data_IF_435448253610
#
_entry.id   IF_435448253610
#
_cell.length_a   1.000
_cell.length_b   1.000
_cell.length_c   1.000
_cell.angle_alpha   90.00
_cell.angle_beta   90.00
_cell.angle_gamma   90.00
#
_symmetry.space_group_name_H-M   'P 1'
#
loop_
_entity.id
_entity.type
_entity.pdbx_description
1 polymer ?
#
# COMPACT_ATOMS: atom_id res chain seq x y z
N UNK A 1 -5.89 0.13 -19.38
CA UNK A 1 -5.99 -0.99 -18.93
C UNK A 1 -7.62 -1.54 -19.68
N UNK A 2 -7.23 -2.59 -19.80
CA UNK A 2 -8.33 -3.83 -20.50
C UNK A 2 -9.84 -3.71 -19.61
N UNK A 3 -11.26 -3.30 -20.24
CA UNK A 3 -12.15 -3.71 -19.53
C UNK A 3 -12.36 -4.70 -18.60
N UNK A 4 -11.90 -6.08 -19.16
CA UNK A 4 -11.73 -7.19 -18.33
C UNK A 4 -11.39 -6.77 -17.17
N UNK A 5 -9.66 -6.53 -16.77
CA UNK A 5 -9.22 -6.49 -15.93
C UNK A 5 -9.76 -5.46 -14.34
N UNK A 6 -10.54 -4.41 -15.15
CA UNK A 6 -11.70 -3.54 -15.06
C UNK A 6 -12.47 -3.77 -13.84
N UNK A 7 -12.98 -4.68 -14.78
CA UNK A 7 -14.22 -5.67 -14.70
C UNK A 7 -13.95 -6.60 -13.13
N UNK A 8 -12.96 -6.80 -13.32
CA UNK A 8 -12.49 -8.24 -12.16
C UNK A 8 -11.78 -7.33 -11.06
N UNK A 9 -10.94 -6.38 -10.92
CA UNK A 9 -10.37 -5.57 -9.59
C UNK A 9 -11.58 -5.23 -9.01
N UNK A 10 -12.76 -4.30 -9.93
CA UNK A 10 -14.10 -4.12 -9.47
C UNK A 10 -14.63 -4.70 -8.88
N UNK A 11 -15.23 -5.76 -9.54
CA UNK A 11 -15.79 -6.89 -8.65
C UNK A 11 -15.02 -7.18 -7.63
N UNK A 12 -13.54 -7.81 -7.50
CA UNK A 12 -12.96 -7.72 -5.85
C UNK A 12 -13.24 -6.86 -4.86
N UNK A 13 -13.09 -5.65 -5.32
CA UNK A 13 -13.23 -4.31 -4.57
C UNK A 13 -14.58 -4.22 -3.81
N UNK A 14 -15.93 -5.00 -4.80
CA UNK A 14 -17.34 -4.51 -4.31
C UNK A 14 -17.40 -5.93 -3.16
N UNK A 15 -16.60 -6.98 -3.50
CA UNK A 15 -16.71 -8.32 -2.62
C UNK A 15 -15.99 -7.80 -1.22
N UNK A 16 -14.73 -7.42 -1.32
CA UNK A 16 -14.11 -6.83 -0.40
C UNK A 16 -15.13 -6.21 0.60
N UNK A 17 -15.86 -4.76 0.25
CA UNK A 17 -16.49 -4.23 0.90
C UNK A 17 -17.89 -4.83 1.14
N UNK A 18 -18.15 -6.27 0.87
CA UNK A 18 -19.33 -6.96 1.32
C UNK A 18 -18.71 -7.47 2.45
N UNK A 19 -17.71 -8.00 2.21
CA UNK A 19 -17.07 -8.52 3.68
C UNK A 19 -16.40 -8.11 4.94
N UNK A 20 -16.40 -6.25 4.56
CA UNK A 20 -16.23 -5.01 5.48
C UNK A 20 -17.36 -4.39 6.35
N UNK A 21 -18.25 -5.04 5.61
CA UNK A 21 -19.84 -4.44 6.47
C UNK A 21 -20.28 -6.49 7.00
N UNK A 22 -19.88 -6.90 6.83
CA UNK A 22 -20.57 -8.72 7.06
C UNK A 22 -20.22 -9.13 8.17
N UNK A 23 -19.48 -8.24 9.05
CA UNK A 23 -18.90 -8.44 10.56
C UNK A 23 -20.19 -7.91 11.53
N UNK A 24 -21.09 -6.59 10.92
CA UNK A 24 -21.61 -6.13 11.29
C UNK A 24 -22.92 -7.04 11.56
N UNK A 25 -23.91 -7.83 10.49
CA UNK A 25 -24.43 -8.79 10.16
C UNK A 25 -24.75 -9.97 10.91
N UNK A 26 -23.32 -11.14 11.22
CA UNK A 26 -22.98 -12.08 11.88
C UNK A 26 -21.76 -11.55 13.03
N UNK A 27 -22.06 -11.26 14.45
CA UNK A 27 -21.67 -10.69 15.10
C UNK A 27 -21.16 -12.11 15.89
N UNK A 28 -21.89 -13.40 16.09
CA UNK A 28 -21.77 -14.91 16.70
C UNK A 28 -20.36 -15.15 16.28
N UNK A 29 -19.87 -15.08 14.98
CA UNK A 29 -18.70 -16.00 14.09
C UNK A 29 -17.27 -15.45 14.34
N UNK A 30 -16.98 -15.79 16.35
CA UNK A 30 -15.73 -15.09 16.58
C UNK A 30 -14.51 -15.74 15.92
N UNK A 31 -14.42 -16.48 15.35
CA UNK A 31 -13.42 -17.11 14.93
C UNK A 31 -13.05 -17.17 13.06
N UNK A 32 -13.26 -16.30 12.83
CA UNK A 32 -13.24 -15.51 11.47
C UNK A 32 -13.19 -14.06 11.22
N UNK A 33 -12.24 -13.65 10.92
CA UNK A 33 -12.64 -12.29 10.93
C UNK A 33 -12.20 -11.67 9.78
N UNK A 34 -13.71 -11.40 9.18
CA UNK A 34 -14.33 -10.93 8.08
C UNK A 34 -13.14 -9.64 7.94
N UNK A 35 -12.78 -8.66 8.56
CA UNK A 35 -12.36 -7.74 8.28
C UNK A 35 -10.69 -7.92 7.77
N UNK A 36 -10.38 -9.01 8.11
CA UNK A 36 -9.31 -9.28 7.01
C UNK A 36 -9.17 -9.71 5.65
N UNK A 37 -10.33 -10.18 5.53
CA UNK A 37 -10.82 -10.73 4.03
C UNK A 37 -11.20 -9.28 3.19
N UNK A 38 -11.56 -8.51 3.45
CA UNK A 38 -11.74 -6.80 3.26
C UNK A 38 -10.30 -6.14 2.78
N UNK A 39 -9.56 -6.25 4.25
CA UNK A 39 -8.57 -5.36 3.88
C UNK A 39 -7.43 -6.18 2.70
N UNK A 40 -7.35 -7.78 3.16
CA UNK A 40 -6.18 -8.01 1.72
C UNK A 40 -7.19 -8.01 0.64
N UNK A 41 -8.45 -8.32 0.13
CA UNK A 41 -8.73 -8.05 -1.47
C UNK A 41 -8.58 -6.71 -1.83
N UNK A 42 -8.92 -5.87 -0.24
CA UNK A 42 -9.36 -4.31 -1.56
C UNK A 42 -7.50 -3.87 -1.70
N UNK A 43 -6.80 -3.83 -0.06
CA UNK A 43 -5.37 -3.58 -0.20
C UNK A 43 -4.37 -4.07 -1.22
N UNK A 44 -4.35 -5.45 -0.65
CA UNK A 44 -2.73 -6.24 -1.19
C UNK A 44 -3.24 -6.97 -3.05
N UNK A 45 -4.82 -7.50 -2.93
CA UNK A 45 -5.24 -8.24 -4.38
C UNK A 45 -5.63 -6.99 -5.24
N UNK A 46 -6.18 -5.77 -5.05
CA UNK A 46 -6.71 -4.95 -5.76
C UNK A 46 -5.77 -3.96 -6.13
N UNK A 47 -5.36 -3.39 -4.77
CA UNK A 47 -4.47 -2.34 -5.07
C UNK A 47 -2.72 -2.42 -5.08
N UNK A 48 -2.71 -3.53 -4.37
CA UNK A 48 -1.21 -4.44 -4.87
C UNK A 48 -0.87 -4.89 -6.40
N UNK A 49 -1.79 -5.21 -7.32
CA UNK A 49 -1.82 -5.71 -8.61
C UNK A 49 -1.87 -4.13 -9.32
N UNK A 50 -2.90 -2.93 -9.09
CA UNK A 50 -2.88 -1.61 -9.43
C UNK A 50 -1.33 -1.04 -9.34
N UNK A 51 -0.63 -1.25 -8.81
CA UNK A 51 0.52 -0.73 -8.33
C UNK A 51 2.00 -1.55 -9.15
N UNK A 52 1.36 -2.64 -9.59
CA UNK A 52 2.32 -3.16 -10.27
C UNK A 52 2.02 -3.01 -12.15
N UNK A 53 0.73 -3.13 -12.51
CA UNK A 53 0.02 -2.33 -13.48
C UNK A 53 0.61 -1.17 -13.79
N UNK A 54 0.25 0.09 -12.96
CA UNK A 54 1.16 1.26 -12.66
C UNK A 54 2.68 1.38 -12.96
N UNK A 55 3.38 0.51 -12.58
CA UNK A 55 4.87 0.46 -12.44
C UNK A 55 5.35 0.22 -13.70
N UNK A 56 4.55 -1.13 -14.10
CA UNK A 56 5.23 -1.73 -15.42
C UNK A 56 4.70 -0.36 -16.66
N UNK A 57 4.17 0.30 -16.86
CA UNK A 57 3.36 1.34 -17.54
C UNK A 57 3.49 0.27 -19.11
N UNK A 58 2.57 -0.57 -18.74
CA UNK A 58 1.83 -1.89 -20.57
C UNK A 58 0.72 -1.75 -20.18
N UNK A 59 0.03 -1.70 -21.36
CA UNK A 59 -1.20 -1.34 -21.55
C UNK A 59 -2.03 -3.06 -21.27
N UNK A 60 -1.06 -3.82 -20.95
CA UNK A 60 -1.91 -5.09 -20.16
C UNK A 60 -1.12 -5.76 -19.51
N UNK A 61 -1.76 -5.62 -18.18
CA UNK A 61 -1.08 -6.63 -16.82
C UNK A 61 -0.08 -7.83 -17.19
N UNK A 62 1.11 -7.51 -17.27
CA UNK A 62 2.10 -8.90 -17.16
C UNK A 62 1.52 -10.17 -16.27
N UNK A 63 2.47 -11.30 -17.21
CA UNK A 63 2.49 -12.34 -16.37
C UNK A 63 2.92 -12.80 -14.53
N UNK A 64 4.08 -11.44 -14.59
CA UNK A 64 4.37 -11.17 -13.18
C UNK A 64 3.58 -11.00 -12.51
N UNK A 65 2.31 -9.65 -13.13
CA UNK A 65 1.07 -8.90 -12.48
C UNK A 65 -0.12 -10.09 -11.85
N UNK A 66 -0.13 -11.18 -13.47
CA UNK A 66 -0.85 -12.18 -13.28
C UNK A 66 -0.57 -13.07 -12.08
N UNK A 67 0.43 -12.89 -12.30
CA UNK A 67 0.98 -14.82 -10.90
C UNK A 67 1.12 -13.70 -9.75
N UNK A 68 1.43 -12.28 -9.64
CA UNK A 68 1.27 -11.67 -7.53
C UNK A 68 -0.56 -11.35 -7.50
N UNK A 69 -1.10 -11.33 -8.14
CA UNK A 69 -2.41 -11.74 -8.16
C UNK A 69 -3.43 -12.80 -7.36
N UNK A 70 -2.70 -13.66 -8.40
CA UNK A 70 -3.40 -15.29 -8.03
C UNK A 70 -2.87 -15.57 -7.09
N UNK A 71 -1.50 -15.50 -6.63
CA UNK A 71 -0.87 -15.42 -5.15
C UNK A 71 -1.38 -14.91 -4.07
N UNK A 72 -1.93 -13.44 -4.57
CA UNK A 72 -2.44 -12.36 -3.47
C UNK A 72 -3.59 -13.40 -2.99
N UNK A 73 -4.69 -13.74 -4.04
CA UNK A 73 -5.85 -13.99 -3.47
C UNK A 73 -5.91 -15.41 -2.79
N UNK A 74 -4.78 -16.21 -3.21
CA UNK A 74 -4.18 -17.37 -2.33
C UNK A 74 -4.01 -17.52 -1.03
N UNK A 75 -2.95 -15.94 -0.74
CA UNK A 75 -2.27 -15.54 0.32
C UNK A 75 -3.48 -15.35 1.32
N UNK A 76 -4.77 -14.33 0.74
CA UNK A 76 -5.58 -14.16 1.80
C UNK A 76 -6.68 -15.05 2.21
N UNK A 77 -6.95 -15.81 1.33
CA UNK A 77 -7.39 -17.02 1.52
C UNK A 77 -7.04 -18.15 2.63
N UNK A 78 -5.83 -18.25 2.51
CA UNK A 78 -4.97 -18.59 3.42
C UNK A 78 -4.71 -18.20 4.63
N UNK A 79 -4.59 -17.22 5.11
CA UNK A 79 -4.67 -15.79 6.10
C UNK A 79 -5.84 -16.06 6.61
N UNK A 80 -6.98 -15.86 5.91
CA UNK A 80 -8.29 -16.38 6.60
C UNK A 80 -8.57 -17.33 7.43
N UNK A 81 -8.52 -18.60 7.06
CA UNK A 81 -8.56 -20.01 7.42
C UNK A 81 -7.16 -19.83 9.03
N UNK A 82 -6.52 -19.27 9.39
CA UNK A 82 -5.32 -19.02 9.88
C UNK A 82 -4.12 -19.82 9.64
N UNK A 83 -3.96 -20.27 8.59
CA UNK A 83 -3.23 -21.59 8.17
C UNK A 83 -1.41 -20.95 7.97
N UNK A 84 -1.06 -20.42 8.90
CA UNK A 84 0.25 -19.25 9.11
C UNK A 84 1.38 -19.71 8.63
N UNK A 85 2.09 -20.88 8.59
CA UNK A 85 2.98 -21.46 7.98
C UNK A 85 3.01 -20.75 6.59
N UNK A 86 1.96 -21.63 5.51
CA UNK A 86 1.89 -21.30 4.12
C UNK A 86 1.82 -19.98 3.95
N UNK A 87 0.94 -18.43 4.63
CA UNK A 87 0.41 -17.43 4.77
C UNK A 87 2.33 -16.77 4.59
N UNK A 88 3.00 -17.46 5.26
CA UNK A 88 4.14 -16.38 5.57
C UNK A 88 5.14 -16.83 4.02
N UNK A 89 5.41 -18.16 3.88
CA UNK A 89 5.87 -18.44 2.66
C UNK A 89 4.99 -17.54 1.16
N UNK A 90 4.08 -17.48 1.46
CA UNK A 90 3.65 -16.97 0.31
C UNK A 90 3.64 -15.53 0.22
N UNK A 91 3.79 -14.66 1.46
CA UNK A 91 3.93 -13.51 1.69
C UNK A 91 5.46 -13.38 1.25
N UNK A 92 6.55 -13.84 1.74
CA UNK A 92 7.82 -13.71 1.03
C UNK A 92 7.78 -13.86 -0.25
N UNK A 93 7.32 -14.78 -0.81
CA UNK A 93 7.20 -14.82 -2.25
C UNK A 93 6.45 -13.85 -3.10
N UNK A 94 5.73 -12.83 -2.25
CA UNK A 94 4.70 -11.83 -3.09
C UNK A 94 5.75 -10.24 -3.03
N UNK A 95 6.89 -10.28 -1.78
CA UNK A 95 7.41 -9.41 -1.36
C UNK A 95 8.60 -9.72 -2.89
N UNK A 96 8.94 -10.67 -3.08
CA UNK A 96 10.14 -11.12 -3.82
C UNK A 96 9.39 -10.66 -5.14
N UNK A 97 8.35 -11.22 -5.72
CA UNK A 97 7.95 -10.55 -6.66
C UNK A 97 7.96 -8.71 -7.48
N UNK A 98 7.51 -8.12 -5.94
CA UNK A 98 7.18 -7.04 -6.23
C UNK A 98 8.79 -6.46 -6.37
N UNK A 99 9.95 -6.41 -5.40
CA UNK A 99 11.11 -6.33 -5.41
C UNK A 99 11.73 -6.30 -6.99
N UNK A 100 11.24 -7.96 -7.35
CA UNK A 100 11.78 -7.75 -8.98
C UNK A 100 11.09 -6.93 -9.53
N UNK A 101 9.66 -6.14 -9.70
CA UNK A 101 8.98 -5.34 -9.91
C UNK A 101 9.88 -3.99 -10.22
N UNK A 102 9.91 -4.08 -8.84
CA UNK A 102 10.98 -2.81 -8.69
C UNK A 102 12.04 -2.12 -9.31
N UNK A 103 12.94 -3.27 -9.06
CA UNK A 103 14.59 -3.26 -9.39
C UNK A 103 14.04 -3.10 -10.80
N UNK A 104 13.54 -4.04 -11.47
CA UNK A 104 13.11 -3.72 -13.32
C UNK A 104 13.25 -2.29 -13.57
N UNK A 105 12.20 -1.64 -13.05
CA UNK A 105 11.93 -0.14 -13.45
C UNK A 105 12.49 1.11 -12.57
N UNK A 106 13.24 0.62 -11.25
CA UNK A 106 13.82 1.65 -11.21
C UNK A 106 15.27 1.10 -10.99
N UNK A 107 16.11 0.77 -9.63
CA UNK A 107 17.05 0.45 -9.23
C UNK A 107 17.06 -0.26 -7.89
N UNK A 108 17.82 -1.20 -7.34
CA UNK A 108 18.08 -2.31 -6.32
C UNK A 108 17.86 -1.07 -5.27
N UNK A 109 19.28 -0.40 -5.16
CA UNK A 109 18.55 1.00 -4.18
C UNK A 109 18.13 1.94 -4.30
N UNK A 110 17.60 2.41 -3.50
CA UNK A 110 16.61 3.93 -3.86
C UNK A 110 17.13 4.86 -3.97
N UNK A 111 18.55 5.09 -4.39
CA UNK A 111 19.02 6.26 -4.67
C UNK A 111 18.23 7.43 -5.37
N UNK A 112 17.27 6.89 -6.19
CA UNK A 112 16.72 8.33 -6.91
C UNK A 112 15.79 8.67 -5.90
N UNK A 113 15.27 8.38 -4.97
CA UNK A 113 14.74 9.36 -3.52
C UNK A 113 15.71 10.82 -3.37
N UNK A 114 17.26 10.84 -3.39
CA UNK A 114 18.25 11.61 -2.95
C UNK A 114 18.08 12.28 -3.89
N UNK A 115 17.86 12.18 -5.52
CA UNK A 115 18.21 13.14 -6.64
C UNK A 115 17.27 14.16 -6.69
N UNK A 116 17.39 15.15 -6.88
CA UNK A 116 16.72 16.32 -6.80
C UNK A 116 16.25 16.65 -8.18
N UNK A 117 16.80 15.86 -9.49
CA UNK A 117 16.68 15.99 -10.65
C UNK A 117 15.28 14.37 -11.17
N UNK A 118 15.27 13.79 -9.86
CA UNK A 118 14.24 12.91 -10.24
C UNK A 118 12.51 13.28 -10.34
N UNK A 119 11.66 12.93 -10.93
CA UNK A 119 10.23 12.96 -11.11
C UNK A 119 9.75 12.84 -9.17
N UNK A 120 9.26 13.44 -8.60
CA UNK A 120 8.85 13.07 -7.41
C UNK A 120 7.75 12.03 -7.81
N UNK A 121 6.74 11.71 -8.73
CA UNK A 121 5.51 11.27 -8.98
C UNK A 121 7.01 9.22 -9.21
N UNK A 122 7.40 9.55 -9.87
CA UNK A 122 8.39 7.82 -9.73
C UNK A 122 8.97 8.23 -8.72
N UNK A 123 9.58 9.04 -7.60
CA UNK A 123 9.76 8.87 -6.02
C UNK A 123 8.40 7.79 -5.14
N UNK A 124 7.47 8.70 -5.41
CA UNK A 124 5.99 8.15 -4.68
C UNK A 124 5.84 6.15 -5.12
N UNK A 125 6.01 5.80 -6.36
CA UNK A 125 5.58 4.94 -6.91
C UNK A 125 6.91 3.81 -6.95
N UNK A 126 8.34 4.65 -6.27
CA UNK A 126 8.90 4.12 -5.69
C UNK A 126 9.05 3.40 -4.30
N UNK A 127 8.14 4.35 -3.69
CA UNK A 127 7.93 3.96 -2.29
C UNK A 127 6.46 3.48 -1.55
N UNK A 128 6.02 3.54 -3.06
CA UNK A 128 4.60 2.42 -2.75
C UNK A 128 5.17 1.13 -2.95
N UNK A 129 5.90 0.57 -3.75
CA UNK A 129 6.22 -0.97 -4.16
C UNK A 129 7.51 -1.40 -3.16
N UNK A 130 8.09 -0.03 -2.04
CA UNK A 130 9.11 -0.72 -1.37
C UNK A 130 8.35 -1.12 0.04
N UNK A 131 6.96 0.18 0.54
CA UNK A 131 6.14 0.33 1.33
C UNK A 131 5.28 -0.98 1.06
N UNK A 132 4.76 -1.99 0.21
CA UNK A 132 4.41 -3.39 0.13
C UNK A 132 4.94 -4.51 0.08
N UNK A 133 6.37 -4.24 -0.38
CA UNK A 133 7.38 -5.19 -0.34
C UNK A 133 7.82 -5.55 1.33
N UNK A 134 8.24 -4.54 1.84
CA UNK A 134 8.59 -4.51 2.96
C UNK A 134 7.54 -4.98 4.30
N UNK A 135 6.44 -4.05 3.94
CA UNK A 135 5.34 -4.40 4.33
C UNK A 135 4.92 -6.47 4.67
N UNK A 136 4.95 -7.04 3.46
CA UNK A 136 4.79 -8.20 3.27
C UNK A 136 6.17 -8.66 4.27
N UNK A 137 7.03 -8.29 4.24
CA UNK A 137 7.92 -9.30 4.91
C UNK A 137 7.89 -9.12 6.17
N UNK A 138 7.65 -7.59 6.94
CA UNK A 138 7.52 -7.62 8.44
C UNK A 138 6.31 -8.41 8.95
N UNK A 139 4.99 -8.16 8.25
CA UNK A 139 3.95 -8.97 8.39
C UNK A 139 4.43 -10.21 8.60
N UNK A 140 5.02 -11.40 7.72
CA UNK A 140 5.73 -12.58 7.81
C UNK A 140 6.19 -12.53 8.67
N UNK A 141 7.52 -12.09 9.62
CA UNK A 141 7.92 -11.95 10.26
C UNK A 141 6.89 -11.81 12.01
N UNK A 142 6.18 -11.29 11.60
CA UNK A 142 5.11 -10.61 12.96
C UNK A 142 4.19 -12.17 13.13
N UNK A 143 3.93 -12.59 12.10
CA UNK A 143 2.74 -13.95 11.96
C UNK A 143 4.01 -14.84 12.69
N UNK A 144 5.15 -15.15 12.49
CA UNK A 144 6.22 -16.10 12.62
C UNK A 144 6.46 -15.77 14.66
N UNK A 145 6.32 -14.50 14.85
CA UNK A 145 7.09 -14.02 16.08
C UNK A 145 5.82 -14.48 17.22
N UNK A 146 4.54 -14.26 16.74
CA UNK A 146 3.23 -14.19 17.29
C UNK A 146 2.91 -15.42 17.96
N UNK A 147 3.13 -16.37 16.34
CA UNK A 147 2.62 -17.55 16.59
C UNK A 147 3.36 -19.15 16.94
N UNK A 148 4.37 -18.52 16.76
CA UNK A 148 5.52 -20.05 16.90
C UNK A 148 6.50 -19.33 17.91
N UNK A 149 7.15 -17.99 17.67
CA UNK A 149 8.49 -18.21 18.33
C UNK A 149 8.18 -17.06 20.36
N UNK A 150 6.96 -16.31 20.15
CA UNK A 150 6.88 -15.64 21.37
C UNK A 150 7.74 -15.19 21.88
N UNK A 151 8.56 -14.68 21.30
CA UNK A 151 10.16 -13.99 21.82
C UNK A 151 9.70 -12.54 22.37
N UNK A 152 9.09 -11.95 21.32
CA UNK A 152 8.77 -10.43 21.46
C UNK A 152 6.43 -10.22 21.88
N UNK A 153 7.03 -9.62 22.96
CA UNK A 153 5.09 -9.37 23.30
C UNK A 153 4.78 -7.82 23.59
N UNK A 154 4.26 -7.21 22.19
CA UNK A 154 4.08 -6.56 21.54
C UNK A 154 2.37 -6.10 21.85
N UNK A 155 1.69 -5.23 22.14
CA UNK A 155 0.29 -5.54 22.41
C UNK A 155 -0.17 -4.54 21.29
N UNK A 156 0.46 -3.87 20.57
CA UNK A 156 0.20 -3.07 19.56
C UNK A 156 0.28 -4.00 18.12
N UNK A 157 1.50 -4.98 18.06
CA UNK A 157 1.47 -5.85 17.17
C UNK A 157 0.52 -7.11 17.25
N UNK A 158 -0.28 -6.72 16.66
CA UNK A 158 -1.31 -7.57 16.15
C UNK A 158 -1.44 -7.23 15.00
N UNK A 159 -1.53 -8.82 14.17
CA UNK A 159 -2.12 -8.64 12.75
C UNK A 159 -2.36 -7.73 12.07
N UNK A 160 -4.01 -7.29 12.79
CA UNK A 160 -4.68 -6.46 12.26
C UNK A 160 -4.07 -5.23 12.12
N UNK A 161 -3.52 -4.63 12.90
CA UNK A 161 -2.87 -2.86 13.21
C UNK A 161 -1.81 -3.18 12.38
N UNK A 162 -1.24 -4.33 11.40
CA UNK A 162 -0.44 -4.15 10.76
C UNK A 162 -0.83 -4.52 9.36
N UNK A 163 -2.50 -4.98 9.31
CA UNK A 163 -2.54 -4.86 8.01
C UNK A 163 -2.98 -3.60 7.54
N UNK A 164 -3.58 -3.03 8.46
CA UNK A 164 -3.49 -1.18 7.96
C UNK A 164 -2.33 -0.71 6.92
N UNK A 165 -1.49 -1.26 7.57
CA UNK A 165 -0.09 -0.80 6.53
C UNK A 165 0.04 -1.18 4.98
N UNK A 166 -0.85 -2.20 4.65
CA UNK A 166 -1.21 -2.21 3.29
C UNK A 166 -2.04 -1.00 2.36
N UNK A 167 -2.37 -0.18 3.28
CA UNK A 167 -3.24 0.57 3.00
C UNK A 167 -2.48 1.83 2.05
N UNK A 168 -0.83 2.26 3.24
CA UNK A 168 -0.37 3.21 2.63
C UNK A 168 0.80 3.19 1.12
N UNK A 169 0.63 2.12 0.50
CA UNK A 169 1.21 2.03 -0.71
C UNK A 169 -0.12 2.04 -1.56
N UNK A 170 -1.04 2.19 -1.37
CA UNK A 170 -2.13 2.23 -2.78
C UNK A 170 -2.22 3.87 -2.67
N UNK A 171 -2.42 4.85 -1.03
CA UNK A 171 -2.21 6.25 -0.39
C UNK A 171 -0.88 6.70 -1.60
N UNK A 172 0.18 6.01 -1.58
CA UNK A 172 1.83 6.65 -2.23
C UNK A 172 1.50 6.21 -3.46
N UNK A 173 0.94 5.25 -4.61
CA UNK A 173 0.49 5.11 -5.80
C UNK A 173 -0.66 6.73 -5.95
N UNK A 174 -1.53 6.49 -5.67
CA UNK A 174 -2.39 7.92 -5.59
C UNK A 174 -1.55 9.29 -5.69
N UNK A 175 -0.62 9.46 -4.64
CA UNK A 175 0.35 10.75 -4.53
C UNK A 175 1.14 10.69 -5.90
N UNK A 176 1.58 9.42 -6.36
CA UNK A 176 2.59 9.28 -7.31
C UNK A 176 1.98 10.14 -8.92
N UNK A 177 0.67 9.05 -9.34
CA UNK A 177 -0.56 9.61 -10.13
C UNK A 177 -0.66 11.16 -9.47
N UNK A 178 -1.15 12.04 -8.55
CA UNK A 178 -1.38 13.79 -8.37
C UNK A 178 0.07 13.95 -9.21
N UNK A 179 0.88 13.96 -8.49
CA UNK A 179 2.05 14.44 -8.78
C UNK A 179 2.83 14.41 -10.21
N UNK A 180 2.19 13.65 -11.10
CA UNK A 180 2.58 13.32 -12.25
C UNK A 180 1.90 14.33 -13.30
N UNK A 181 0.92 14.44 -12.65
CA UNK A 181 0.11 15.58 -13.23
C UNK A 181 0.50 17.52 -12.98
N UNK A 182 1.22 17.24 -12.03
CA UNK A 182 1.95 18.53 -11.64
C UNK A 182 2.97 19.43 -12.50
N UNK A 183 3.03 20.35 -12.69
CA UNK A 183 4.03 21.50 -13.17
C UNK A 183 5.67 20.76 -12.99
N UNK A 184 6.78 20.74 -13.73
CA UNK A 184 7.88 20.32 -13.46
C UNK A 184 8.20 21.90 -12.59
N UNK A 185 8.19 23.09 -12.63
CA UNK A 185 8.38 24.35 -11.50
C UNK A 185 8.39 24.23 -10.11
N UNK A 186 7.50 23.66 -9.81
CA UNK A 186 6.96 23.59 -8.27
C UNK A 186 8.09 22.10 -7.40
N UNK A 187 8.97 21.68 -8.40
CA UNK A 187 9.72 20.30 -8.14
C UNK A 187 10.32 20.27 -6.75
N UNK A 188 10.70 21.69 -6.35
CA UNK A 188 11.12 21.51 -4.84
C UNK A 188 10.00 21.64 -3.59
N UNK A 189 9.23 22.20 -4.16
CA UNK A 189 7.63 22.08 -3.41
C UNK A 189 7.06 20.58 -3.19
N UNK A 190 7.37 19.66 -4.63
CA UNK A 190 7.04 18.49 -4.36
C UNK A 190 7.83 17.21 -3.87
N UNK A 191 9.38 17.85 -3.72
CA UNK A 191 9.87 17.05 -3.16
C UNK A 191 9.95 17.41 -1.52
N UNK A 192 9.66 18.12 -0.92
CA UNK A 192 9.44 19.25 0.69
C UNK A 192 8.12 17.40 0.71
N UNK A 193 7.05 17.69 -0.27
CA UNK A 193 5.56 16.78 -0.15
C UNK A 193 6.35 15.47 0.40
N UNK A 194 7.28 14.97 -0.43
CA UNK A 194 7.48 13.39 -0.52
C UNK A 194 7.91 13.28 0.74
N UNK A 195 8.87 13.71 0.98
CA UNK A 195 9.94 13.63 2.16
C UNK A 195 9.04 13.99 3.42
N UNK A 196 8.04 14.70 4.01
CA UNK A 196 7.36 14.66 4.80
C UNK A 196 5.80 13.89 4.78
N UNK A 197 5.75 13.39 3.69
CA UNK A 197 4.69 12.49 4.10
C UNK A 197 5.42 10.88 4.18
N UNK A 198 6.55 10.29 3.67
CA UNK A 198 7.12 9.35 3.77
C UNK A 198 7.93 9.04 5.23
N UNK A 199 8.35 9.98 5.77
CA UNK A 199 9.02 10.50 6.99
C UNK A 199 7.97 10.29 8.20
N UNK A 200 6.58 10.96 7.92
CA UNK A 200 5.58 11.16 8.59
C UNK A 200 5.10 9.66 8.83
N UNK A 201 4.64 8.95 7.38
CA UNK A 201 4.24 7.27 7.66
C UNK A 201 4.88 6.69 9.06
N UNK A 202 6.30 6.77 8.42
CA UNK A 202 6.97 5.99 9.02
C UNK A 202 7.25 6.39 10.65
N UNK A 203 7.41 7.61 10.81
CA UNK A 203 7.35 7.84 12.49
C UNK A 203 5.91 7.54 13.25
N UNK A 204 4.78 7.81 12.33
CA UNK A 204 3.55 7.41 13.08
C UNK A 204 3.06 6.04 13.33
N UNK A 205 4.04 4.80 12.35
CA UNK A 205 4.32 3.29 12.22
C UNK A 205 5.04 3.06 13.93
N UNK A 206 6.37 3.88 13.82
CA UNK A 206 7.38 4.18 14.75
C UNK A 206 5.80 4.23 16.19
N UNK A 207 5.54 5.02 16.34
CA UNK A 207 4.70 5.55 17.55
C UNK A 207 3.39 4.58 17.54
N UNK A 208 3.07 4.24 16.81
CA UNK A 208 2.12 3.27 17.28
C UNK A 208 2.47 1.77 17.59
N UNK A 209 3.68 1.71 17.31
CA UNK A 209 4.17 0.08 17.93
C UNK A 209 4.93 0.24 19.40
N UNK A 210 5.62 1.69 19.77
CA UNK A 210 5.64 2.24 20.68
C UNK A 210 4.59 2.38 21.54
N UNK A 211 3.35 2.64 21.38
CA UNK A 211 2.41 2.66 21.95
C UNK A 211 2.14 4.15 23.02
N UNK A 212 2.02 5.31 21.97
CA UNK A 212 2.78 6.18 22.36
C UNK A 212 1.50 7.05 21.70
N UNK A 213 0.61 7.18 22.42
CA UNK A 213 -0.92 7.59 21.90
C UNK A 213 -0.68 9.08 21.71
N UNK A 214 -0.26 10.02 22.69
CA UNK A 214 -0.18 11.76 21.98
C UNK A 214 0.54 11.98 20.70
N UNK A 215 1.76 10.88 20.97
CA UNK A 215 2.74 11.54 19.55
C UNK A 215 2.00 10.82 18.28
N UNK A 216 1.07 9.74 18.33
CA UNK A 216 0.48 9.24 17.18
C UNK A 216 -0.69 10.44 16.91
N UNK A 217 -1.45 11.23 17.79
CA UNK A 217 -1.87 12.02 17.65
C UNK A 217 -1.59 12.98 17.08
N UNK A 218 -0.45 13.13 17.77
CA UNK A 218 0.12 14.99 16.78
C UNK A 218 0.66 14.58 15.36
N UNK A 219 1.44 13.30 14.79
CA UNK A 219 1.61 13.17 14.12
C UNK A 219 0.58 12.82 12.39
N UNK A 220 -0.46 12.22 13.45
CA UNK A 220 -1.74 12.07 12.67
C UNK A 220 -1.90 13.35 11.96
N UNK A 221 -1.58 14.46 12.97
CA UNK A 221 -2.79 16.04 12.69
C UNK A 221 -1.24 17.00 11.51
N UNK A 222 -0.45 16.54 11.77
CA UNK A 222 0.88 17.05 10.66
C UNK A 222 0.51 15.99 9.11
N UNK A 223 0.32 14.58 9.18
CA UNK A 223 0.03 13.94 8.55
C UNK A 223 -0.98 14.68 6.99
N UNK A 224 -2.18 14.92 8.13
CA UNK A 224 -3.39 15.39 7.63
C UNK A 224 -3.10 16.49 6.67
N UNK A 225 -2.17 17.79 8.01
CA UNK A 225 -2.01 19.05 7.15
C UNK A 225 -0.88 18.78 6.29
N UNK A 226 -0.54 17.52 6.11
CA UNK A 226 0.59 17.38 4.99
C UNK A 226 -0.10 17.11 3.77
N UNK A 227 -0.92 16.53 3.45
CA UNK A 227 -2.09 15.83 2.81
C UNK A 227 -3.26 17.05 2.29
N UNK A 228 -3.74 17.44 3.25
CA UNK A 228 -4.42 18.35 2.88
C UNK A 228 -3.42 19.42 1.77
N UNK A 229 -2.51 20.22 2.54
CA UNK A 229 -1.86 21.07 1.58
C UNK A 229 -1.15 20.44 0.33
N UNK A 230 -1.28 19.01 0.34
CA UNK A 230 -0.63 18.83 -1.08
C UNK A 230 -1.94 18.45 -2.04
N UNK A 231 -3.55 18.35 -1.31
CA UNK A 231 -4.23 18.22 -2.62
C UNK A 231 -4.48 19.86 -2.94
N UNK A 232 -4.30 20.86 -1.98
CA UNK A 232 -5.06 22.34 -1.92
C UNK A 232 -3.76 22.61 -3.47
N UNK A 233 -2.54 22.07 -3.38
CA UNK A 233 -1.56 22.58 -4.42
C UNK A 233 -2.10 21.69 -5.82
N UNK A 234 -2.13 20.61 -5.51
CA UNK A 234 -2.76 19.54 -6.85
C UNK A 234 -4.01 20.63 -7.02
N UNK A 235 -5.27 21.28 -6.69
CA UNK A 235 -6.94 21.52 -7.07
C UNK A 235 -5.63 23.02 -7.75
N UNK A 236 -5.14 23.91 -7.10
CA UNK A 236 -4.65 25.14 -8.06
C UNK A 236 -3.55 25.09 -9.11
N UNK A 237 -2.57 24.20 -8.80
CA UNK A 237 -1.23 23.86 -9.49
C UNK A 237 -1.52 22.81 -10.71
N UNK A 238 -2.58 21.96 -10.96
CA UNK A 238 -3.30 21.39 -12.21
C UNK A 238 -3.37 21.89 -12.77
N UNK A 239 -2.71 22.18 -14.47
CA UNK A 239 -2.91 22.72 -15.55
C UNK A 239 -4.31 22.78 -16.02
N UNK A 240 -4.93 23.24 -16.37
CA UNK A 240 -6.20 23.46 -17.57
C UNK A 240 -6.30 22.51 -18.78
N UNK A 241 -5.03 21.90 -19.14
CA UNK A 241 -4.79 21.29 -20.16
C UNK A 241 -5.37 19.73 -20.31
N UNK A 242 -6.63 19.40 -19.27
CA UNK A 242 -7.18 18.45 -19.07
C UNK A 242 -8.66 18.86 -19.09
N UNK A 243 -9.02 20.38 -19.06
CA UNK A 243 -10.62 20.55 -18.86
C UNK A 243 -11.37 20.60 -20.34
N UNK A 244 -10.67 20.56 -21.00
CA UNK A 244 -11.08 20.32 -22.80
C UNK A 244 -9.76 19.72 -23.63
N UNK A 245 -10.93 18.79 -23.52
CA UNK A 245 -11.74 17.71 -25.11
C UNK A 245 -12.48 16.48 -24.82
N UNK A 246 -13.37 17.29 -24.18
CA UNK A 246 -14.68 16.10 -24.71
C UNK A 246 -15.26 16.46 -26.14
#
# INVERSE_FOLDING_TARGET
MSNKLKLVLGGLILIALIFGFLHHFFPDVKNYNFDRLHIFFFNLCSGGTIIIYYTEKRQKLSKTGILFFSLAILYSIIIFFNIYYIAIFLGLILSIIIEKVRIKRFSFFPIDFFKSNSEVSEKFNQASLLCLSTGLIICSIVIWNNQYLKLFYFPKLKLETFFLGFSFPISLITLSVMFSFMDKKFQLIKNICFWSINLGVIIFFAFIIANKLALELIIALILLSAITTTFYIFINFCPESQQKKS
#
